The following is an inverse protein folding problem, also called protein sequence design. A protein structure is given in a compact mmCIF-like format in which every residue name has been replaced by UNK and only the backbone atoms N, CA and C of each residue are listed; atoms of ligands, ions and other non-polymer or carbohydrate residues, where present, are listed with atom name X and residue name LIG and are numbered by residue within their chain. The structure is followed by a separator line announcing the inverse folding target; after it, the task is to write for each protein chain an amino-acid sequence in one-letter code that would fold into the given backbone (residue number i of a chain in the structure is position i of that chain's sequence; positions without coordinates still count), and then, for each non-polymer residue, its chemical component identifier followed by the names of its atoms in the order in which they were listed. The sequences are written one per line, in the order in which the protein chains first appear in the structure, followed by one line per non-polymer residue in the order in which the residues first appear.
data_IF_086223101196
#
_entry.id   IF_086223101196
#
_cell.length_a   1.000
_cell.length_b   1.000
_cell.length_c   1.000
_cell.angle_alpha   90.00
_cell.angle_beta   90.00
_cell.angle_gamma   90.00
#
_symmetry.space_group_name_H-M   'P 1'
#
loop_
_entity.id
_entity.type
_entity.pdbx_description
1 polymer ?
#
# COMPACT_ATOMS: atom_id res chain seq x y z
N UNK A 1 -6.52 41.38 56.60
CA UNK A 1 -6.49 42.55 55.53
C UNK A 1 -5.70 41.92 54.27
N UNK A 2 -6.63 41.33 53.15
CA UNK A 2 -6.00 40.74 52.04
C UNK A 2 -5.85 42.08 51.17
N UNK A 3 -4.52 42.59 50.92
CA UNK A 3 -4.05 43.22 49.71
C UNK A 3 -3.81 42.34 48.75
N UNK A 4 -4.52 42.17 48.14
CA UNK A 4 -4.69 41.56 46.75
C UNK A 4 -3.45 42.89 45.75
N UNK A 5 -2.28 42.16 45.48
CA UNK A 5 -0.89 42.40 44.38
C UNK A 5 -2.07 42.87 43.44
N UNK A 6 -2.01 44.13 43.33
CA UNK A 6 -1.84 44.07 41.45
C UNK A 6 -1.57 44.19 40.52
N UNK A 7 -1.39 43.12 39.63
CA UNK A 7 -0.85 42.48 38.66
C UNK A 7 -0.03 43.89 38.01
N UNK A 8 1.01 43.80 37.51
CA UNK A 8 1.75 44.53 36.85
C UNK A 8 1.27 44.52 35.10
N UNK A 9 1.58 45.76 34.65
CA UNK A 9 0.87 45.71 33.13
C UNK A 9 1.77 44.37 32.34
N UNK A 10 3.12 44.33 33.27
CA UNK A 10 4.66 43.36 32.21
C UNK A 10 3.79 41.79 32.77
N UNK A 11 3.23 41.97 34.04
CA UNK A 11 2.96 40.49 34.31
C UNK A 11 1.50 40.15 34.10
N UNK A 12 0.54 41.08 33.24
CA UNK A 12 -0.64 40.93 31.93
C UNK A 12 0.10 40.88 31.01
N UNK A 13 0.90 41.06 30.25
CA UNK A 13 1.74 41.19 28.96
C UNK A 13 2.40 39.96 28.75
N UNK A 14 3.27 39.80 29.67
CA UNK A 14 3.88 37.70 30.05
C UNK A 14 2.75 37.13 30.53
N UNK A 15 1.81 36.64 31.22
CA UNK A 15 0.38 36.27 31.41
C UNK A 15 -0.05 35.96 29.98
N UNK A 16 -0.74 36.93 28.74
CA UNK A 16 -1.04 36.77 27.84
C UNK A 16 -0.11 36.05 26.52
N UNK A 17 1.09 36.43 26.95
CA UNK A 17 2.33 35.67 26.10
C UNK A 17 2.30 34.58 26.05
N UNK A 18 2.78 33.61 27.49
CA UNK A 18 2.30 32.26 27.93
C UNK A 18 1.42 31.47 27.65
N UNK A 19 0.03 32.43 27.32
CA UNK A 19 -1.13 31.67 26.86
C UNK A 19 -1.01 31.70 25.53
N UNK A 20 -0.73 32.12 24.64
CA UNK A 20 -0.78 32.38 23.14
C UNK A 20 0.38 31.35 22.70
N UNK A 21 1.55 31.07 23.47
CA UNK A 21 2.36 30.12 23.17
C UNK A 21 1.78 28.43 23.75
N UNK A 22 0.97 28.81 24.56
CA UNK A 22 0.62 27.16 25.29
C UNK A 22 -0.06 27.12 24.09
N UNK A 23 -1.23 27.72 23.74
CA UNK A 23 -2.28 27.33 22.42
C UNK A 23 -1.50 26.77 21.47
N UNK A 24 -0.26 27.55 20.76
CA UNK A 24 0.32 27.27 19.86
C UNK A 24 0.82 25.67 20.03
N UNK A 25 0.94 25.73 21.34
CA UNK A 25 2.23 24.42 21.31
C UNK A 25 1.34 23.23 21.07
N UNK A 26 -0.07 23.32 22.17
CA UNK A 26 -1.43 22.58 21.68
C UNK A 26 -1.65 22.24 20.04
N UNK A 27 -1.70 23.44 19.74
CA UNK A 27 -2.32 23.33 18.17
C UNK A 27 -1.32 22.38 17.76
N UNK A 28 0.00 22.43 17.92
CA UNK A 28 0.82 21.90 16.91
C UNK A 28 1.71 20.78 17.42
N UNK A 29 0.64 20.38 18.61
CA UNK A 29 0.65 18.70 19.00
C UNK A 29 -0.03 18.12 18.73
N UNK A 30 -1.71 18.74 18.16
CA UNK A 30 -3.22 18.03 17.56
C UNK A 30 -2.42 17.79 16.65
N UNK A 31 -2.09 18.70 15.64
CA UNK A 31 -1.86 18.69 13.89
C UNK A 31 -0.89 17.45 14.15
N UNK A 32 0.35 17.40 14.52
CA UNK A 32 1.00 16.45 14.69
C UNK A 32 0.54 14.73 15.13
N UNK A 33 -0.58 14.81 16.29
CA UNK A 33 -1.53 13.52 16.51
C UNK A 33 -2.03 13.28 15.45
N UNK A 34 -3.03 13.81 14.89
CA UNK A 34 -3.58 13.43 13.32
C UNK A 34 -3.12 13.75 12.11
N UNK A 35 -1.25 13.97 11.71
CA UNK A 35 -0.73 13.54 11.40
C UNK A 35 -0.28 11.75 11.11
N UNK A 36 -0.12 11.67 12.18
CA UNK A 36 0.41 10.19 12.55
C UNK A 36 -0.47 9.39 13.02
N UNK A 37 -1.63 9.91 13.47
CA UNK A 37 -2.69 8.40 14.15
C UNK A 37 -3.86 8.40 13.54
N UNK A 38 -4.57 9.66 12.47
CA UNK A 38 -5.62 10.04 11.47
C UNK A 38 -5.57 9.66 10.56
N UNK A 39 -5.46 11.05 9.80
CA UNK A 39 -4.85 11.43 8.47
C UNK A 39 -3.72 11.90 7.48
N UNK A 40 -3.69 11.63 6.68
CA UNK A 40 -2.18 11.82 5.77
C UNK A 40 -2.78 12.12 4.14
N UNK A 41 -1.96 13.65 3.46
CA UNK A 41 -2.55 13.81 2.57
C UNK A 41 -1.33 13.85 1.56
N UNK A 42 -1.60 13.08 0.50
CA UNK A 42 -1.18 12.63 -0.54
C UNK A 42 -1.63 13.46 -2.06
N UNK A 43 -0.46 13.57 -2.79
CA UNK A 43 -0.63 13.72 -4.15
C UNK A 43 -0.43 12.71 -5.22
N UNK A 44 -1.57 12.82 -6.03
CA UNK A 44 -1.43 11.61 -7.16
C UNK A 44 -0.83 12.08 -8.38
N UNK A 45 0.54 12.21 -9.19
CA UNK A 45 1.41 12.22 -9.96
C UNK A 45 0.75 11.83 -10.81
N UNK A 46 0.12 10.21 -11.46
CA UNK A 46 0.19 9.59 -12.35
C UNK A 46 -1.12 9.44 -12.71
N UNK A 47 -1.56 8.60 -14.02
CA UNK A 47 -2.56 8.15 -14.41
C UNK A 47 -3.38 6.78 -13.78
N UNK A 48 -2.06 6.30 -13.19
CA UNK A 48 -2.02 4.61 -12.69
C UNK A 48 -3.29 4.28 -12.54
N UNK A 49 -4.37 5.26 -11.57
CA UNK A 49 -5.32 5.24 -11.21
C UNK A 49 -6.51 5.86 -11.56
N UNK A 50 -6.73 6.22 -12.81
CA UNK A 50 -7.67 6.91 -13.94
C UNK A 50 -8.69 5.57 -13.92
N UNK A 51 -10.24 6.20 -14.19
CA UNK A 51 -10.59 7.31 -13.93
C UNK A 51 -10.69 7.88 -12.49
N UNK A 52 -10.63 7.02 -11.28
CA UNK A 52 -10.79 6.91 -9.79
C UNK A 52 -10.29 7.90 -9.49
N UNK A 53 -8.73 7.94 -9.72
CA UNK A 53 -8.09 9.35 -9.15
C UNK A 53 -7.01 9.65 -10.55
N UNK A 54 -7.07 11.26 -10.21
CA UNK A 54 -6.55 11.96 -11.80
C UNK A 54 -5.47 12.30 -11.10
N UNK A 55 -4.25 12.67 -12.04
CA UNK A 55 -3.11 13.20 -11.67
C UNK A 55 -3.23 14.38 -11.20
N UNK A 56 -2.61 15.19 -10.11
CA UNK A 56 -3.26 16.29 -9.48
C UNK A 56 -4.22 16.29 -8.17
N UNK A 57 -5.00 15.18 -8.68
CA UNK A 57 -5.68 15.28 -7.03
C UNK A 57 -5.08 14.54 -5.94
N UNK A 58 -5.39 15.58 -4.71
CA UNK A 58 -4.98 15.35 -3.36
C UNK A 58 -5.75 14.33 -2.82
N UNK A 59 -5.74 12.97 -2.17
CA UNK A 59 -6.16 12.13 -1.39
C UNK A 59 -5.85 12.38 0.21
N UNK A 60 -7.09 11.77 1.15
CA UNK A 60 -6.96 11.57 2.33
C UNK A 60 -6.69 10.75 2.50
N UNK A 61 -5.83 9.98 3.07
CA UNK A 61 -5.83 8.46 3.83
C UNK A 61 -6.15 8.61 5.08
N UNK A 62 -6.87 7.45 5.17
CA UNK A 62 -7.51 7.61 6.85
C UNK A 62 -6.18 6.24 7.12
N UNK A 63 -5.61 6.70 8.11
CA UNK A 63 -5.08 5.40 9.10
C UNK A 63 -5.38 5.15 10.06
N UNK A 64 -6.53 5.03 11.06
CA UNK A 64 -7.49 4.60 11.78
C UNK A 64 -7.88 3.46 11.17
N UNK A 65 -8.55 3.47 10.09
CA UNK A 65 -9.21 2.36 9.16
C UNK A 65 -8.43 1.45 9.78
N UNK A 66 -7.53 1.59 8.60
CA UNK A 66 -6.50 -0.12 9.55
C UNK A 66 -5.71 0.17 10.48
N UNK A 67 -5.33 0.89 11.30
CA UNK A 67 -4.57 1.21 12.27
C UNK A 67 -3.20 1.92 11.78
N UNK A 68 -2.62 3.06 12.48
CA UNK A 68 -1.59 3.60 12.43
C UNK A 68 -0.20 3.13 12.57
N UNK A 69 0.40 3.28 11.70
CA UNK A 69 1.88 2.74 11.80
C UNK A 69 2.45 3.32 12.79
N UNK A 70 3.06 3.14 13.44
CA UNK A 70 4.40 3.54 14.07
C UNK A 70 5.59 3.04 14.56
N UNK A 71 6.59 3.98 14.13
CA UNK A 71 8.20 3.35 13.79
C UNK A 71 8.62 3.39 14.91
N UNK A 72 9.30 2.37 15.71
CA UNK A 72 10.40 1.97 16.42
C UNK A 72 11.55 2.37 16.07
N UNK A 73 11.95 2.26 15.03
CA UNK A 73 13.45 2.78 14.42
C UNK A 73 13.15 3.91 13.14
N UNK A 74 14.25 4.72 13.42
CA UNK A 74 14.23 5.48 12.07
C UNK A 74 15.46 5.95 11.56
N UNK A 75 15.93 5.04 11.41
CA UNK A 75 16.38 4.20 10.70
C UNK A 75 15.71 3.75 8.83
N UNK A 76 16.23 4.84 7.86
CA UNK A 76 15.39 4.19 6.77
C UNK A 76 16.19 4.22 5.48
N UNK A 77 17.46 4.23 6.01
CA UNK A 77 18.64 3.71 5.07
C UNK A 77 18.44 2.51 4.22
N UNK A 78 18.88 2.52 2.62
CA UNK A 78 18.77 1.53 2.10
C UNK A 78 18.69 0.00 2.33
N UNK A 79 18.20 -0.88 2.00
CA UNK A 79 18.26 -2.58 2.82
C UNK A 79 17.99 -2.43 4.08
N UNK A 80 17.80 -1.42 5.07
CA UNK A 80 17.39 -1.75 6.49
C UNK A 80 16.17 -1.97 6.50
N UNK A 81 15.84 -3.20 7.47
CA UNK A 81 14.28 -3.63 7.99
C UNK A 81 13.43 -2.76 8.39
N UNK A 82 12.74 -2.84 8.00
CA UNK A 82 11.07 -2.09 8.63
C UNK A 82 10.67 -2.08 10.02
N UNK A 83 11.23 -0.92 10.64
CA UNK A 83 10.51 -1.53 12.36
C UNK A 83 9.84 -0.46 12.70
N UNK A 84 8.71 -1.26 12.66
CA UNK A 84 7.36 -0.55 12.76
C UNK A 84 6.33 -1.63 13.78
N UNK A 85 5.44 -1.05 14.58
CA UNK A 85 4.04 -1.89 15.21
C UNK A 85 3.06 -1.27 14.15
N UNK A 86 2.10 -2.14 14.69
CA UNK A 86 1.10 -1.39 13.88
C UNK A 86 -0.40 -1.49 15.09
N UNK A 87 -1.27 -0.14 14.98
CA UNK A 87 -2.31 -0.22 16.16
C UNK A 87 -3.23 -0.53 15.76
N UNK A 88 -4.33 -1.17 16.75
CA UNK A 88 -5.20 -1.35 16.10
C UNK A 88 -6.29 -0.71 15.36
N UNK A 89 -6.83 -1.41 14.23
CA UNK A 89 -7.62 -0.50 13.41
C UNK A 89 -9.11 -0.79 13.49
N UNK A 90 -9.64 0.18 12.72
CA UNK A 90 -11.61 -0.19 12.84
C UNK A 90 -11.93 -1.15 11.95
N UNK A 91 -11.37 -1.41 11.18
CA UNK A 91 -11.45 -2.93 10.18
C UNK A 91 -10.23 -3.24 9.64
N UNK A 92 -10.61 -4.43 9.12
CA UNK A 92 -9.57 -4.75 8.19
C UNK A 92 -9.67 -4.37 6.24
N UNK A 93 -8.89 -4.16 5.79
CA UNK A 93 -8.85 -3.73 4.23
C UNK A 93 -9.54 -4.82 3.84
N UNK A 94 -10.16 -4.52 2.51
CA UNK A 94 -11.60 -5.13 1.83
C UNK A 94 -10.85 -5.20 0.27
N UNK A 95 -11.31 -6.41 -0.32
CA UNK A 95 -11.08 -6.27 -2.27
C UNK A 95 -11.90 -4.86 -2.35
N UNK A 96 -11.29 -4.25 -3.42
CA UNK A 96 -11.86 -3.22 -3.93
C UNK A 96 -11.88 -1.69 -3.21
N UNK A 97 -11.07 -1.72 -1.77
CA UNK A 97 -10.47 -0.82 -0.96
C UNK A 97 -9.31 0.20 -1.99
N UNK A 98 -9.36 1.47 -1.92
CA UNK A 98 -8.03 2.11 -2.44
C UNK A 98 -6.98 2.21 -1.38
N UNK A 99 -5.69 2.19 -1.03
CA UNK A 99 -5.00 1.85 0.28
C UNK A 99 -3.65 2.61 -0.70
N UNK A 100 -3.02 3.49 0.07
CA UNK A 100 -2.12 4.09 -0.04
C UNK A 100 -0.94 3.34 0.66
N UNK A 101 0.44 2.97 -0.21
CA UNK A 101 1.57 2.32 0.78
C UNK A 101 3.08 2.52 0.28
N UNK A 102 3.83 2.24 0.96
CA UNK A 102 5.44 2.40 0.55
C UNK A 102 5.60 1.25 -0.41
N UNK A 103 6.73 1.87 -1.78
CA UNK A 103 6.79 1.05 -2.26
C UNK A 103 7.50 -0.35 -1.97
N UNK A 104 6.93 -2.04 -3.12
CA UNK A 104 8.18 -2.84 -2.20
C UNK A 104 9.34 -3.34 -2.51
N UNK A 105 9.92 -2.56 -3.64
CA UNK A 105 10.70 -3.06 -4.68
C UNK A 105 12.09 -2.28 -4.30
N UNK A 106 13.40 -3.11 -4.67
CA UNK A 106 14.62 -2.18 -4.69
C UNK A 106 14.73 -1.46 -6.01
N UNK A 107 15.42 -0.43 -6.17
CA UNK A 107 15.73 -0.06 -7.82
C UNK A 107 15.99 -0.99 -8.75
N UNK A 108 16.79 -2.21 -8.51
CA UNK A 108 17.12 -2.75 -9.16
C UNK A 108 16.83 -4.29 -9.74
N UNK A 109 16.13 -4.68 -8.38
CA UNK A 109 15.63 -6.26 -8.40
C UNK A 109 14.35 -6.57 -8.48
N UNK A 110 13.59 -7.16 -9.46
CA UNK A 110 12.34 -7.55 -9.14
C UNK A 110 12.07 -9.06 -8.23
N UNK A 111 13.28 -9.56 -7.44
CA UNK A 111 13.17 -10.32 -6.56
C UNK A 111 13.41 -10.03 -4.74
N UNK A 112 13.81 -8.92 -4.87
CA UNK A 112 13.83 -8.15 -3.12
C UNK A 112 12.50 -7.01 -3.01
N UNK A 113 11.96 -7.46 -1.55
CA UNK A 113 11.03 -6.66 -1.04
C UNK A 113 11.82 -6.03 -0.38
N UNK A 114 11.86 -4.31 -0.85
CA UNK A 114 12.53 -3.37 -0.01
C UNK A 114 11.57 -2.10 0.58
N UNK A 115 11.39 -1.67 1.72
CA UNK A 115 11.35 -0.59 2.20
C UNK A 115 11.65 1.01 1.77
N UNK A 116 10.53 1.35 0.69
CA UNK A 116 11.41 2.87 0.55
C UNK A 116 10.46 3.84 1.37
N UNK A 117 11.17 4.98 1.79
CA UNK A 117 10.26 5.83 2.86
C UNK A 117 9.23 6.48 1.81
N UNK A 118 10.58 7.15 1.04
CA UNK A 118 9.75 8.12 0.49
C UNK A 118 9.11 7.98 -1.28
N UNK A 119 8.79 7.08 -1.53
CA UNK A 119 8.08 6.38 -2.81
C UNK A 119 6.51 5.91 -2.03
N UNK A 120 5.57 6.36 -2.24
CA UNK A 120 4.26 5.96 -1.71
C UNK A 120 3.74 6.08 -3.06
N UNK A 121 2.67 4.95 -2.96
CA UNK A 121 1.55 4.12 -4.70
C UNK A 121 0.57 4.07 -3.62
N UNK A 122 -0.87 4.65 -4.29
CA UNK A 122 -2.10 4.02 -4.41
C UNK A 122 -2.20 3.27 -5.40
N UNK A 123 -3.25 2.04 -4.98
CA UNK A 123 -3.46 1.50 -5.91
C UNK A 123 -4.78 1.28 -5.30
N UNK A 124 -5.66 -0.20 -6.06
CA UNK A 124 -7.05 -0.86 -5.17
C UNK A 124 -6.53 -2.19 -4.63
N UNK A 125 -7.23 -2.50 -4.08
CA UNK A 125 -6.38 -4.14 -3.27
C UNK A 125 -7.72 -5.12 -4.22
N UNK A 126 -6.98 -5.99 -5.23
CA UNK A 126 -7.73 -7.14 -5.53
C UNK A 126 -7.59 -8.34 -4.51
N UNK A 127 -6.59 -8.41 -3.58
CA UNK A 127 -6.58 -9.42 -2.59
C UNK A 127 -6.10 -9.25 -1.47
N UNK A 128 -7.06 -9.47 -0.86
CA UNK A 128 -6.44 -10.03 1.26
C UNK A 128 -5.95 -10.82 1.75
N UNK A 129 -5.23 -10.88 2.51
CA UNK A 129 -4.64 -12.47 3.02
C UNK A 129 -5.46 -13.44 3.42
N UNK A 130 -5.01 -14.81 2.21
CA UNK A 130 -6.02 -15.80 2.33
C UNK A 130 -6.80 -15.60 1.27
N UNK A 131 -6.78 -14.84 0.29
CA UNK A 131 -7.67 -14.58 -0.62
C UNK A 131 -7.12 -15.30 -2.02
N UNK A 132 -7.87 -16.22 -3.01
CA UNK A 132 -7.13 -16.67 -4.51
C UNK A 132 -7.51 -15.56 -5.37
N UNK A 133 -6.90 -15.25 -6.49
CA UNK A 133 -6.81 -13.79 -6.83
C UNK A 133 -6.71 -13.89 -8.66
N UNK A 134 -7.07 -13.18 -9.72
CA UNK A 134 -6.54 -13.48 -10.35
C UNK A 134 -7.19 -12.84 -11.77
N UNK A 135 -6.60 -12.33 -13.12
CA UNK A 135 -7.56 -11.85 -13.75
C UNK A 135 -7.59 -12.66 -15.07
N UNK A 136 -8.78 -12.99 -15.88
CA UNK A 136 -9.09 -13.62 -16.99
C UNK A 136 -10.23 -12.99 -17.80
N UNK A 137 -9.45 -13.06 -19.05
CA UNK A 137 -9.52 -12.08 -20.53
C UNK A 137 -9.40 -10.56 -19.79
N UNK A 138 -8.63 -10.17 -19.68
CA UNK A 138 -9.05 -8.78 -18.71
C UNK A 138 -9.77 -8.78 -17.82
N UNK A 139 -10.45 -9.41 -17.40
CA UNK A 139 -11.21 -9.10 -15.84
C UNK A 139 -10.69 -9.88 -14.85
N UNK A 140 -10.82 -8.61 -13.42
CA UNK A 140 -10.35 -8.96 -12.26
C UNK A 140 -11.13 -10.08 -11.77
N UNK A 141 -10.85 -11.08 -10.93
CA UNK A 141 -11.67 -11.52 -10.03
C UNK A 141 -10.80 -12.16 -8.87
N UNK A 142 -11.86 -12.41 -7.46
CA UNK A 142 -11.55 -12.78 -6.08
C UNK A 142 -12.42 -13.98 -5.72
N UNK A 143 -11.94 -14.94 -5.55
CA UNK A 143 -12.80 -16.24 -4.84
C UNK A 143 -13.92 -15.69 -3.81
N UNK A 144 -13.36 -14.73 -2.88
CA UNK A 144 -13.99 -14.25 -1.49
C UNK A 144 -14.92 -13.09 -1.88
N UNK A 145 -14.59 -12.69 -3.42
CA UNK A 145 -15.34 -11.48 -3.49
C UNK A 145 -16.45 -11.42 -4.80
N UNK A 146 -17.67 -11.13 -4.46
CA UNK A 146 -18.79 -11.21 -5.67
C UNK A 146 -18.75 -9.89 -6.51
N UNK A 147 -18.07 -8.32 -6.19
CA UNK A 147 -18.16 -7.44 -7.19
C UNK A 147 -16.89 -7.38 -7.81
N UNK A 148 -17.63 -6.43 -8.58
CA UNK A 148 -16.01 -5.84 -9.95
C UNK A 148 -15.72 -5.03 -8.86
N UNK A 149 -13.96 -5.31 -9.02
CA UNK A 149 -12.78 -5.16 -8.65
C UNK A 149 -12.09 -3.99 -9.30
N UNK A 150 -12.45 -2.44 -9.51
CA UNK A 150 -11.70 -1.68 -10.26
C UNK A 150 -12.90 -1.10 -11.39
N UNK A 151 -12.39 -0.30 -12.20
CA UNK A 151 -12.97 0.11 -13.47
C UNK A 151 -13.06 -0.69 -14.44
N UNK A 152 -14.47 -1.51 -14.70
CA UNK A 152 -15.15 -2.49 -15.74
C UNK A 152 -14.67 -1.89 -16.79
N UNK A 153 -14.61 -0.88 -17.00
CA UNK A 153 -14.48 -0.14 -18.67
C UNK A 153 -13.23 -0.21 -18.84
N UNK A 154 -12.33 0.29 -18.37
CA UNK A 154 -10.80 0.10 -18.36
C UNK A 154 -10.18 -1.59 -18.75
N UNK A 155 -10.86 -2.66 -17.79
CA UNK A 155 -10.98 -4.19 -17.97
C UNK A 155 -11.55 -4.55 -19.24
N UNK A 156 -12.26 -3.96 -19.71
CA UNK A 156 -13.26 -3.84 -21.25
C UNK A 156 -12.18 -3.83 -21.80
N UNK A 157 -11.41 -2.53 -22.09
CA UNK A 157 -10.49 -1.83 -22.79
C UNK A 157 -9.26 -2.63 -22.79
N UNK A 158 -8.98 -3.23 -22.07
CA UNK A 158 -7.43 -4.16 -22.10
C UNK A 158 -8.31 -5.19 -22.33
N UNK A 159 -9.31 -5.93 -21.99
CA UNK A 159 -10.18 -7.40 -23.69
C UNK A 159 -9.45 -7.12 -24.59
N UNK A 160 -10.53 -5.73 -24.78
CA UNK A 160 -10.20 -5.43 -26.60
C UNK A 160 -8.80 -5.07 -27.48
N UNK A 161 -7.79 -5.00 -26.09
CA UNK A 161 -6.82 -4.42 -26.94
C UNK A 161 -5.89 -5.76 -27.74
N UNK A 162 -5.82 -6.16 -28.90
CA UNK A 162 -5.05 -6.94 -29.53
C UNK A 162 -3.84 -6.68 -28.26
N UNK A 163 -3.44 -8.64 -28.81
CA UNK A 163 -2.02 -8.65 -28.09
C UNK A 163 -0.74 -8.41 -28.48
N UNK A 164 -0.94 -8.54 -29.81
CA UNK A 164 0.14 -7.69 -30.76
C UNK A 164 0.31 -6.47 -30.13
N UNK A 165 -0.62 -5.85 -29.74
CA UNK A 165 -0.28 -3.85 -29.14
C UNK A 165 0.42 -4.18 -27.69
N UNK A 166 -0.20 -5.00 -27.32
CA UNK A 166 0.33 -5.46 -25.61
C UNK A 166 2.05 -5.56 -25.50
N UNK A 167 2.03 -6.47 -26.29
CA UNK A 167 3.60 -7.20 -26.76
C UNK A 167 4.37 -6.20 -27.00
N UNK A 168 4.21 -4.96 -27.88
CA UNK A 168 5.13 -3.98 -28.62
C UNK A 168 5.39 -3.07 -27.90
N UNK A 169 4.08 -2.90 -26.98
CA UNK A 169 4.90 -1.83 -25.90
C UNK A 169 5.11 -1.94 -24.33
N UNK A 170 5.63 -3.68 -24.89
CA UNK A 170 6.17 -4.14 -23.96
C UNK A 170 5.29 -4.51 -22.03
N UNK A 171 4.26 -4.27 -22.02
CA UNK A 171 3.29 -4.33 -20.81
C UNK A 171 2.68 -5.67 -20.83
N UNK A 172 2.66 -6.45 -21.68
CA UNK A 172 2.38 -8.23 -21.63
C UNK A 172 2.44 -8.72 -20.55
N UNK A 173 3.77 -9.25 -20.56
CA UNK A 173 4.42 -9.94 -19.13
C UNK A 173 4.42 -9.57 -18.26
N UNK A 174 3.93 -10.66 -17.06
CA UNK A 174 3.70 -10.08 -15.81
C UNK A 174 5.07 -11.08 -14.86
N UNK A 175 4.82 -10.85 -13.59
CA UNK A 175 5.86 -11.83 -12.70
C UNK A 175 4.68 -13.11 -12.71
N UNK A 176 5.78 -14.07 -12.13
CA UNK A 176 7.28 -13.99 -11.95
C UNK A 176 8.16 -13.83 -12.84
N UNK A 177 8.05 -13.84 -14.39
CA UNK A 177 8.43 -13.52 -15.50
C UNK A 177 9.56 -15.04 -15.98
N UNK A 178 8.37 -15.98 -15.33
CA UNK A 178 9.09 -17.30 -15.64
C UNK A 178 8.20 -17.82 -16.23
N UNK A 179 7.92 -19.20 -16.35
CA UNK A 179 6.87 -19.94 -16.46
C UNK A 179 6.09 -20.21 -15.00
N UNK A 180 4.59 -20.57 -14.95
CA UNK A 180 3.87 -19.93 -15.98
C UNK A 180 4.03 -18.52 -16.43
N UNK A 181 3.77 -18.32 -17.56
CA UNK A 181 4.25 -17.21 -18.20
C UNK A 181 2.81 -16.51 -18.00
N UNK A 182 2.31 -16.06 -17.24
CA UNK A 182 1.09 -15.51 -17.10
C UNK A 182 1.71 -13.46 -17.72
N UNK A 183 -0.24 -13.23 -18.03
CA UNK A 183 -0.03 -11.95 -18.72
C UNK A 183 -1.38 -10.84 -18.06
N UNK A 184 -0.88 -9.71 -18.24
CA UNK A 184 -2.08 -8.77 -17.92
C UNK A 184 -3.33 -9.30 -18.28
N UNK A 185 -3.54 -9.76 -19.12
CA UNK A 185 -5.12 -10.58 -19.39
C UNK A 185 -5.18 -11.75 -18.56
N UNK A 186 -4.41 -12.62 -18.77
CA UNK A 186 -4.45 -14.30 -18.03
C UNK A 186 -3.31 -14.22 -16.90
N UNK A 187 -3.93 -13.89 -15.49
CA UNK A 187 -3.18 -13.62 -14.58
C UNK A 187 -3.76 -14.70 -13.29
N UNK A 188 -2.94 -15.73 -12.75
CA UNK A 188 -3.34 -16.51 -11.84
C UNK A 188 -4.30 -17.95 -12.07
N UNK A 189 -4.35 -18.79 -11.23
CA UNK A 189 -4.71 -18.44 -10.02
C UNK A 189 -3.78 -17.83 -8.89
N UNK A 190 -3.72 -16.83 -8.14
CA UNK A 190 -2.70 -16.40 -7.04
C UNK A 190 -3.35 -16.43 -6.18
N UNK A 191 -2.68 -17.27 -4.67
CA UNK A 191 -2.86 -17.29 -3.24
C UNK A 191 -2.18 -15.99 -2.82
N UNK A 192 -2.91 -15.18 -1.98
CA UNK A 192 -2.71 -13.93 -1.58
C UNK A 192 -2.24 -14.43 0.14
N UNK A 193 -0.64 -14.28 -0.01
CA UNK A 193 0.13 -14.65 1.55
C UNK A 193 -0.92 -14.53 2.85
N UNK A 194 -0.91 -15.24 3.88
CA UNK A 194 -1.59 -14.85 5.17
C UNK A 194 -1.07 -15.39 6.25
N UNK A 195 -0.85 -14.64 7.17
CA UNK A 195 0.04 -15.17 8.41
C UNK A 195 -0.71 -16.15 9.12
N UNK A 196 0.82 -17.31 9.36
CA UNK A 196 0.70 -18.41 10.10
C UNK A 196 -0.09 -19.54 9.05
N UNK A 197 -0.59 -18.97 7.34
CA UNK A 197 -0.72 -20.56 6.76
C UNK A 197 0.22 -20.85 5.88
N UNK A 198 0.30 -22.02 5.60
CA UNK A 198 1.58 -23.09 5.14
C UNK A 198 1.29 -23.31 3.73
N UNK A 199 1.70 -22.79 3.06
CA UNK A 199 2.05 -23.69 1.83
C UNK A 199 2.95 -24.78 1.28
N UNK A 200 2.89 -25.54 0.35
CA UNK A 200 3.83 -26.15 -0.36
C UNK A 200 3.95 -25.90 -1.05
N UNK A 201 5.65 -25.64 -1.31
CA UNK A 201 6.17 -25.50 -2.35
C UNK A 201 6.81 -25.94 -3.49
N UNK A 202 5.95 -26.14 -4.79
CA UNK A 202 6.84 -26.95 -5.66
C UNK A 202 7.88 -25.52 -6.69
N UNK A 203 8.59 -26.17 -7.59
CA UNK A 203 9.08 -25.10 -8.16
C UNK A 203 8.78 -23.62 -9.18
N UNK A 204 7.60 -23.83 -8.97
CA UNK A 204 6.60 -23.15 -9.24
C UNK A 204 6.33 -21.46 -8.46
N UNK A 205 5.81 -22.44 -7.40
CA UNK A 205 5.87 -21.75 -5.90
C UNK A 205 6.85 -21.04 -5.56
N UNK A 206 8.44 -21.88 -5.52
CA UNK A 206 8.62 -21.23 -5.32
C UNK A 206 9.93 -19.63 -6.14
N UNK A 207 9.23 -19.56 -7.20
CA UNK A 207 9.85 -18.58 -8.15
C UNK A 207 8.47 -17.38 -7.73
N UNK A 208 7.21 -18.19 -7.14
CA UNK A 208 5.80 -17.04 -7.26
C UNK A 208 6.52 -16.22 -5.50
N UNK A 209 6.67 -16.98 -4.86
CA UNK A 209 6.87 -16.89 -3.45
C UNK A 209 7.94 -16.52 -2.90
N UNK A 210 9.16 -16.66 -3.83
CA UNK A 210 10.41 -16.03 -3.42
C UNK A 210 11.25 -14.41 -3.10
N UNK A 211 10.38 -13.89 -3.36
CA UNK A 211 10.55 -12.93 -2.87
C UNK A 211 10.38 -12.40 -1.66
N UNK A 212 8.97 -13.07 -1.42
CA UNK A 212 8.49 -13.17 -0.07
C UNK A 212 8.84 -13.83 0.83
N UNK A 213 9.12 -15.16 0.71
CA UNK A 213 10.00 -15.65 1.66
C UNK A 213 11.45 -15.41 1.82
N UNK A 214 12.44 -14.55 0.64
CA UNK A 214 13.42 -13.64 1.11
C UNK A 214 13.35 -13.07 1.70
N UNK A 215 12.22 -12.18 1.71
CA UNK A 215 11.68 -10.82 2.77
C UNK A 215 11.54 -11.74 3.96
N UNK A 216 10.95 -12.86 4.18
CA UNK A 216 10.58 -12.84 5.61
C UNK A 216 12.22 -13.84 6.19
N UNK A 217 12.72 -14.77 5.58
CA UNK A 217 13.84 -15.45 6.03
C UNK A 217 15.02 -14.63 5.85
N UNK A 218 15.15 -13.52 5.15
CA UNK A 218 16.51 -13.46 4.41
C UNK A 218 17.11 -14.34 3.92
N UNK A 219 16.73 -14.90 3.27
CA UNK A 219 17.55 -16.27 2.25
C UNK A 219 16.06 -16.69 0.85
N UNK A 220 16.76 -16.82 0.04
CA UNK A 220 15.83 -17.17 -1.38
C UNK A 220 15.72 -18.52 -1.31
N UNK A 221 14.19 -19.34 -1.17
CA UNK A 221 13.89 -20.47 -1.20
C UNK A 221 15.42 -21.48 -1.77
N UNK A 222 15.46 -22.28 -1.68
CA UNK A 222 16.63 -23.36 -2.36
C UNK A 222 15.69 -24.79 -2.63
N UNK A 223 16.06 -25.30 -3.66
CA UNK A 223 15.63 -26.43 -3.45
C UNK A 223 14.75 -27.40 -3.50
N UNK A 224 15.51 -28.03 -1.77
CA UNK A 224 14.91 -28.70 -1.43
C UNK A 224 13.63 -28.07 0.18
N UNK A 225 13.64 -26.55 -0.17
CA UNK A 225 12.29 -26.13 0.43
C UNK A 225 11.18 -26.69 -0.07
N UNK A 226 10.58 -27.64 0.35
CA UNK A 226 9.14 -28.09 -0.09
C UNK A 226 7.99 -27.47 0.74
N UNK A 227 7.86 -26.70 1.77
CA UNK A 227 7.05 -25.91 2.31
C UNK A 227 7.50 -24.79 2.58
N UNK A 228 6.25 -23.40 2.98
CA UNK A 228 7.20 -21.91 3.56
C UNK A 228 5.83 -21.88 4.57
N UNK A 229 5.92 -21.27 5.72
CA UNK A 229 4.67 -20.57 6.04
C UNK A 229 4.95 -19.48 6.53
N UNK A 230 4.00 -18.22 6.12
CA UNK A 230 4.16 -17.02 6.13
C UNK A 230 4.22 -16.60 7.69
N UNK A 231 4.38 -15.46 7.84
CA UNK A 231 5.25 -14.60 8.95
C UNK A 231 4.57 -13.72 8.95
N UNK A 232 3.88 -13.21 7.90
CA UNK A 232 3.00 -11.68 7.90
C UNK A 232 2.52 -12.03 6.60
N UNK A 233 1.17 -10.57 7.17
CA UNK A 233 0.09 -10.77 6.05
C UNK A 233 0.47 -9.74 5.06
N UNK A 234 -0.28 -10.26 3.51
CA UNK A 234 0.36 -9.25 2.68
C UNK A 234 -0.86 -8.88 1.85
N UNK A 235 -0.86 -8.13 0.54
CA UNK A 235 -1.72 -7.61 -0.32
C UNK A 235 -1.46 -7.57 -1.93
N UNK A 236 -2.30 -7.75 -2.47
CA UNK A 236 -1.97 -7.26 -3.92
C UNK A 236 -3.00 -6.46 -4.46
N UNK A 237 -2.40 -5.55 -5.14
CA UNK A 237 -2.95 -4.58 -5.90
C UNK A 237 -3.26 -4.43 -6.99
N UNK A 238 -4.03 -3.45 -7.67
CA UNK A 238 -3.98 -3.04 -9.39
C UNK A 238 -4.59 -1.63 -9.54
N UNK A 239 -3.92 -0.97 -10.36
CA UNK A 239 -4.13 0.42 -10.78
C UNK A 239 -5.77 0.12 -11.53
N UNK A 240 -6.91 0.84 -12.03
CA UNK A 240 -7.94 1.13 -12.24
C UNK A 240 -7.46 1.30 -13.68
N UNK A 241 -6.76 2.03 -14.03
CA UNK A 241 -5.95 2.34 -15.10
C UNK A 241 -5.41 0.80 -15.67
N UNK A 242 -6.41 0.37 -16.06
CA UNK A 242 -5.52 -1.60 -16.64
C UNK A 242 -4.51 -1.36 -17.81
N UNK A 243 -4.61 -0.68 -18.69
CA UNK A 243 -3.37 -0.70 -19.74
C UNK A 243 -2.28 0.39 -19.60
N UNK A 244 -2.41 1.10 -18.01
CA UNK A 244 -1.25 1.80 -17.99
C UNK A 244 -1.15 2.37 -16.33
N UNK A 245 -0.69 1.12 -16.13
CA UNK A 245 -0.57 0.59 -14.30
C UNK A 245 0.88 -0.22 -14.09
N UNK A 246 1.93 0.42 -13.78
CA UNK A 246 2.45 -1.04 -12.65
C UNK A 246 1.87 -0.75 -11.62
N UNK A 247 1.90 -2.20 -11.44
CA UNK A 247 1.25 -2.55 -10.28
C UNK A 247 1.40 -3.97 -9.45
N UNK A 248 1.03 -4.69 -8.28
CA UNK A 248 1.39 -6.34 -7.96
C UNK A 248 1.61 -6.97 -9.17
N UNK A 249 0.81 -6.76 -10.40
CA UNK A 249 0.98 -7.62 -11.53
C UNK A 249 2.99 -8.02 -11.48
N UNK A 250 3.81 -6.71 -11.45
CA UNK A 250 4.84 -6.41 -11.61
C UNK A 250 5.89 -7.03 -10.54
N UNK A 251 5.50 -6.15 -9.55
CA UNK A 251 6.33 -6.21 -8.55
C UNK A 251 5.57 -7.15 -7.37
N UNK A 252 4.39 -8.19 -7.09
CA UNK A 252 4.22 -8.73 -6.45
C UNK A 252 3.40 -8.14 -5.23
N UNK A 253 3.95 -9.22 -4.41
CA UNK A 253 2.74 -8.87 -2.68
C UNK A 253 3.21 -7.37 -2.06
N UNK A 254 2.38 -6.69 -1.13
CA UNK A 254 2.55 -6.00 -0.34
C UNK A 254 2.57 -6.33 0.73
N UNK A 255 3.61 -6.04 1.70
CA UNK A 255 4.04 -5.99 3.13
C UNK A 255 2.39 -5.42 3.81
N UNK A 256 2.00 -6.26 5.13
CA UNK A 256 0.73 -5.52 5.32
C UNK A 256 1.41 -4.26 6.19
N UNK A 257 2.94 -4.04 6.95
CA UNK A 257 3.39 -3.07 7.40
C UNK A 257 4.10 -2.25 6.38
N UNK A 258 3.87 -2.24 5.08
CA UNK A 258 4.45 -1.11 4.01
C UNK A 258 2.85 -0.71 4.15
N UNK A 259 1.54 -0.73 4.47
CA UNK A 259 0.38 -0.20 3.72
C UNK A 259 0.33 1.32 5.04
N UNK A 260 0.25 2.20 4.40
CA UNK A 260 -0.01 3.48 5.36
C UNK A 260 -1.63 3.86 5.82
N UNK A 261 -2.16 3.61 4.42
CA UNK A 261 -3.74 3.61 5.20
C UNK A 261 -4.32 3.48 4.05
N UNK A 262 -6.09 3.85 4.13
CA UNK A 262 -7.16 2.76 3.28
C UNK A 262 -7.60 4.87 2.72
N UNK A 263 -7.33 5.32 1.55
CA UNK A 263 -7.96 6.57 0.97
C UNK A 263 -9.68 6.83 1.09
N UNK A 264 -9.98 7.76 1.59
CA UNK A 264 -11.07 8.48 1.98
C UNK A 264 -11.97 8.81 0.84
N UNK A 265 -12.99 8.46 0.44
CA UNK A 265 -13.87 8.24 -0.11
C UNK A 265 -14.35 9.94 -0.74
N UNK A 266 -13.53 11.32 -0.83
CA UNK A 266 -13.57 12.48 -1.36
C UNK A 266 -12.38 13.10 -1.51
N UNK A 267 -12.27 13.22 -3.43
CA UNK A 267 -11.78 13.83 -3.82
C UNK A 267 -11.53 15.39 -3.51
N UNK A 268 -10.30 15.66 -3.27
CA UNK A 268 -10.30 17.37 -2.83
C UNK A 268 -9.69 17.88 -4.82
N UNK A 269 -10.25 17.86 -5.57
CA UNK A 269 -10.01 18.59 -6.46
C UNK A 269 -9.84 20.17 -6.38
N UNK A 270 -8.03 20.53 -5.90
CA UNK A 270 -7.78 21.43 -6.23
C UNK A 270 -7.79 22.18 -7.44
N UNK A 271 -8.56 22.96 -8.01
CA UNK A 271 -7.98 23.50 -9.00
C UNK A 271 -7.25 24.91 -8.92
#
# INVERSE_FOLDING_TARGET
MNKALKKSRWDRILSVCLKVYIYAMVFAAAHFCRRIFITERFSIPTESMSPTLMPGDKVWVNKMLFGARIYTSFNFEDHAPLKCFRMPGVRKIRPGDVICFNYPLGYDKWTEIEFKINYVYCKRVLGTPGDSIGIKDGINWNNNYQGTIGVLDNQLALRNTPDSVLWRERFMATMPFTRPMWTIKQFGPLYVPAKGVTIELDSIGRAIYGPVIQYETGAWPDDNMTSHTFLNDYYFTLGDNSLDSKDSRYWGFIPDDFVIGIVGGRRVCVK
#
